data_IF_909771195592
#
_entry.id   IF_909771195592
#
_cell.length_a   1.000
_cell.length_b   1.000
_cell.length_c   1.000
_cell.angle_alpha   90.00
_cell.angle_beta   90.00
_cell.angle_gamma   90.00
#
_symmetry.space_group_name_H-M   'P 1'
#
loop_
_entity.id
_entity.type
_entity.pdbx_description
1 polymer ?
#
# COMPACT_ATOMS: atom_id res chain seq x y z
N UNK A 1 -5.60 -25.50 4.25
CA UNK A 1 -6.66 -24.19 4.06
C UNK A 1 -5.96 -23.16 3.48
N UNK A 2 -6.01 -23.80 1.59
CA UNK A 2 -5.77 -22.97 0.90
C UNK A 2 -6.54 -21.84 0.49
N UNK A 3 -6.91 -20.39 1.73
CA UNK A 3 -7.89 -19.80 1.31
C UNK A 3 -7.29 -18.63 0.15
N UNK A 4 -5.97 -18.29 -0.24
CA UNK A 4 -5.58 -17.55 -0.73
C UNK A 4 -6.12 -17.19 -2.20
N UNK A 5 -6.46 -17.95 -3.01
CA UNK A 5 -6.80 -18.03 -4.24
C UNK A 5 -8.50 -17.82 -4.52
N UNK A 6 -9.03 -17.44 -3.43
CA UNK A 6 -11.11 -17.90 -3.58
C UNK A 6 -11.03 -16.27 -3.65
N UNK A 7 -10.17 -15.24 -2.44
CA UNK A 7 -10.80 -14.70 -2.72
C UNK A 7 -9.39 -13.02 -3.09
N UNK A 8 -8.93 -13.42 -3.77
CA UNK A 8 -8.17 -12.92 -4.57
C UNK A 8 -8.67 -11.73 -5.76
N UNK A 9 -8.42 -10.42 -5.40
CA UNK A 9 -8.93 -9.79 -7.16
C UNK A 9 -8.40 -10.25 -8.53
N UNK A 10 -9.14 -9.68 -8.84
CA UNK A 10 -8.67 -10.25 -10.39
C UNK A 10 -7.36 -9.27 -11.29
N UNK A 11 -6.15 -10.21 -11.57
CA UNK A 11 -4.67 -9.39 -11.59
C UNK A 11 -5.10 -8.24 -12.46
N UNK A 12 -6.05 -8.48 -13.81
CA UNK A 12 -5.83 -7.45 -14.31
C UNK A 12 -6.47 -6.00 -14.13
N UNK A 13 -6.53 -5.89 -12.60
CA UNK A 13 -7.50 -4.88 -12.78
C UNK A 13 -6.52 -4.26 -10.73
N UNK A 14 -5.44 -5.35 -10.83
CA UNK A 14 -5.28 -4.48 -9.69
C UNK A 14 -3.34 -3.67 -9.88
N UNK A 15 -3.84 -2.55 -9.40
CA UNK A 15 -2.14 -1.84 -9.36
C UNK A 15 -1.95 -1.55 -7.77
N UNK A 16 -0.46 -2.41 -7.26
CA UNK A 16 -0.23 -2.37 -6.41
C UNK A 16 0.42 -0.56 -6.18
N UNK A 17 0.01 0.54 -5.05
CA UNK A 17 0.69 1.89 -5.05
C UNK A 17 1.89 1.95 -3.90
N UNK A 18 2.84 1.92 -3.98
CA UNK A 18 3.81 2.15 -2.87
C UNK A 18 3.39 3.57 -1.91
N UNK A 19 3.51 3.14 -0.29
CA UNK A 19 3.79 3.68 0.98
C UNK A 19 4.02 4.77 0.52
N UNK A 20 3.92 6.50 1.01
CA UNK A 20 4.26 7.31 1.31
C UNK A 20 4.65 8.27 2.50
N UNK A 21 4.09 7.26 3.39
CA UNK A 21 4.53 7.29 4.68
C UNK A 21 4.11 8.97 5.19
N UNK A 22 3.50 9.61 4.33
CA UNK A 22 3.41 11.24 5.19
C UNK A 22 4.28 11.64 4.14
N UNK A 23 5.43 11.48 3.19
CA UNK A 23 6.05 12.47 2.88
C UNK A 23 5.86 12.60 1.51
N UNK A 24 6.51 14.12 0.76
CA UNK A 24 5.94 14.56 -0.47
C UNK A 24 7.01 14.36 -1.40
N UNK A 25 6.45 14.94 -2.60
CA UNK A 25 8.27 14.47 -3.88
C UNK A 25 9.34 14.85 -3.47
N UNK A 26 9.99 15.89 -2.84
CA UNK A 26 10.84 16.09 -2.50
C UNK A 26 11.22 15.34 -0.90
N UNK A 27 10.86 14.19 -0.30
CA UNK A 27 10.97 13.26 0.66
C UNK A 27 10.98 13.65 1.47
N UNK A 28 10.42 14.92 2.00
CA UNK A 28 10.12 15.52 3.53
C UNK A 28 8.64 15.49 3.91
N UNK A 29 8.95 14.96 5.36
CA UNK A 29 7.35 14.66 6.28
C UNK A 29 6.35 15.97 6.12
N UNK A 30 5.42 15.47 5.44
CA UNK A 30 4.27 16.89 5.52
C UNK A 30 3.20 16.13 6.45
N UNK A 31 2.83 15.14 6.61
CA UNK A 31 1.93 14.35 7.85
C UNK A 31 2.77 13.84 8.63
N UNK A 32 2.73 14.17 10.08
CA UNK A 32 3.35 13.34 10.87
C UNK A 32 2.65 12.40 11.38
N UNK A 33 2.81 11.04 12.44
CA UNK A 33 2.22 9.76 13.20
C UNK A 33 1.98 8.98 11.46
N UNK A 34 2.09 9.19 10.53
CA UNK A 34 1.49 8.37 9.56
C UNK A 34 2.63 7.44 9.01
N UNK A 35 2.49 6.24 8.79
CA UNK A 35 3.59 5.00 8.11
C UNK A 35 3.30 3.70 9.29
N UNK A 36 4.03 2.61 8.55
CA UNK A 36 4.77 1.48 8.90
C UNK A 36 3.58 0.11 9.05
N UNK A 37 2.18 0.43 8.55
CA UNK A 37 1.45 -0.20 8.37
C UNK A 37 1.63 -1.67 7.35
N UNK A 38 0.89 -2.91 7.49
CA UNK A 38 1.17 -3.70 6.59
C UNK A 38 0.88 -3.06 5.27
N UNK A 39 1.92 -3.88 3.92
CA UNK A 39 1.88 -3.30 2.65
C UNK A 39 0.58 -3.22 1.53
#
# INVERSE_FOLDING_TARGET
MRQSQERRALRQFIFSTGKFAGRNSSGRIMVFHRGGESK
#
